data_IF_231434325344
#
_entry.id   IF_231434325344
#
_cell.length_a   1.000
_cell.length_b   1.000
_cell.length_c   1.000
_cell.angle_alpha   90.00
_cell.angle_beta   90.00
_cell.angle_gamma   90.00
#
_symmetry.space_group_name_H-M   'P 1'
#
loop_
_entity.id
_entity.type
_entity.pdbx_description
1 polymer ?
#
# COMPACT_ATOMS: atom_id res chain seq x y z
N UNK A 1 -14.45 -28.95 26.13
CA UNK A 1 -13.58 -28.86 25.06
C UNK A 1 -13.64 -27.55 24.27
N UNK A 2 -12.72 -27.02 23.95
CA UNK A 2 -12.71 -26.01 22.56
C UNK A 2 -12.86 -26.65 21.46
N UNK A 3 -14.42 -26.01 20.68
CA UNK A 3 -14.93 -26.40 19.68
C UNK A 3 -13.95 -26.88 18.42
N UNK A 4 -12.92 -25.74 18.30
CA UNK A 4 -11.86 -25.56 17.04
C UNK A 4 -11.03 -26.82 17.41
N UNK A 5 -11.04 -27.50 18.23
CA UNK A 5 -9.79 -28.11 19.01
C UNK A 5 -9.77 -29.05 18.24
N UNK A 6 -10.33 -30.32 17.50
CA UNK A 6 -10.41 -31.35 16.67
C UNK A 6 -9.98 -30.83 15.07
N UNK A 7 -10.82 -29.35 14.59
CA UNK A 7 -10.44 -29.01 13.39
C UNK A 7 -9.04 -28.89 13.26
N UNK A 8 -8.34 -27.71 13.89
CA UNK A 8 -7.18 -27.35 14.29
C UNK A 8 -6.35 -28.16 14.31
N UNK A 9 -6.11 -29.29 15.66
CA UNK A 9 -5.36 -30.32 15.43
C UNK A 9 -5.10 -31.42 14.33
N UNK A 10 -6.23 -31.63 12.97
CA UNK A 10 -6.47 -32.41 12.05
C UNK A 10 -5.67 -31.78 11.06
N UNK A 11 -5.71 -29.86 11.09
CA UNK A 11 -5.05 -29.27 9.64
C UNK A 11 -3.54 -29.81 9.61
N UNK A 12 -2.95 -30.28 10.44
CA UNK A 12 -1.50 -31.15 10.45
C UNK A 12 -1.60 -31.98 9.68
N UNK A 13 -2.85 -32.69 9.22
CA UNK A 13 -2.82 -33.87 8.09
C UNK A 13 -3.64 -33.52 7.00
N UNK A 14 -4.12 -32.44 6.76
CA UNK A 14 -4.87 -31.76 5.83
C UNK A 14 -4.34 -31.86 4.34
N UNK A 15 -2.77 -31.93 4.34
CA UNK A 15 -1.62 -31.96 3.47
C UNK A 15 -0.99 -33.53 2.68
N UNK A 16 -2.16 -33.92 2.46
CA UNK A 16 -1.56 -35.49 2.40
C UNK A 16 -0.13 -35.17 1.11
N UNK A 17 0.71 -36.05 0.89
CA UNK A 17 1.86 -36.12 -0.26
C UNK A 17 1.17 -37.07 -0.96
N UNK A 18 1.31 -37.73 -2.22
CA UNK A 18 1.51 -38.58 -2.81
C UNK A 18 2.41 -39.48 -2.92
N UNK A 19 2.25 -40.71 -2.15
CA UNK A 19 3.23 -42.02 -1.95
C UNK A 19 3.33 -42.71 -3.37
N UNK A 20 4.36 -42.98 -4.30
CA UNK A 20 4.45 -43.92 -5.20
C UNK A 20 5.88 -44.67 -4.76
N UNK A 21 6.72 -45.70 -5.95
CA UNK A 21 7.39 -46.40 -6.32
C UNK A 21 7.52 -45.88 -7.48
N UNK A 22 9.34 -45.69 -7.83
CA UNK A 22 9.97 -45.71 -8.41
C UNK A 22 9.93 -47.16 -9.83
N UNK A 23 10.12 -47.30 -11.16
CA UNK A 23 9.52 -45.58 -12.05
C UNK A 23 8.51 -45.20 -12.10
N UNK A 24 8.78 -43.70 -12.30
CA UNK A 24 7.02 -43.36 -12.68
C UNK A 24 7.63 -42.01 -13.87
N UNK A 25 6.52 -41.68 -13.95
CA UNK A 25 6.26 -40.02 -14.55
C UNK A 25 5.99 -39.18 -13.44
N UNK A 26 6.02 -37.94 -12.97
CA UNK A 26 5.38 -36.95 -12.15
C UNK A 26 4.48 -35.88 -13.45
N UNK A 27 3.74 -35.18 -13.85
CA UNK A 27 3.37 -34.11 -14.34
C UNK A 27 2.81 -33.16 -13.45
N UNK A 28 3.57 -32.04 -13.15
CA UNK A 28 2.83 -30.80 -12.43
C UNK A 28 2.58 -29.69 -13.50
N UNK A 29 1.62 -29.55 -13.12
CA UNK A 29 0.83 -28.46 -13.69
C UNK A 29 0.51 -27.16 -12.69
N UNK A 30 0.59 -26.00 -13.00
CA UNK A 30 -0.10 -24.92 -11.83
C UNK A 30 -0.87 -23.91 -12.55
N UNK A 31 -1.83 -23.30 -12.59
CA UNK A 31 -2.53 -22.56 -13.18
C UNK A 31 -3.12 -20.90 -12.54
N UNK A 32 -3.05 -19.80 -12.72
CA UNK A 32 -3.51 -18.80 -12.25
C UNK A 32 -5.33 -18.96 -11.97
N UNK A 33 -6.10 -18.65 -11.57
CA UNK A 33 -7.64 -18.60 -11.61
C UNK A 33 -7.95 -18.52 -10.09
N UNK A 34 -8.92 -17.93 -10.25
CA UNK A 34 -10.39 -17.46 -8.80
C UNK A 34 -10.36 -19.19 -8.63
N UNK A 35 -10.79 -18.74 -7.45
CA UNK A 35 -11.33 -19.99 -6.65
C UNK A 35 -13.07 -20.65 -7.45
N UNK A 36 -13.52 -20.02 -8.59
CA UNK A 36 -14.39 -20.30 -9.01
C UNK A 36 -14.13 -21.05 -10.49
N UNK A 37 -13.24 -20.53 -11.22
CA UNK A 37 -12.38 -20.87 -12.19
C UNK A 37 -12.10 -22.27 -11.97
N UNK A 38 -10.82 -22.28 -10.92
CA UNK A 38 -10.37 -23.52 -10.59
C UNK A 38 -11.36 -24.88 -9.76
N UNK A 39 -12.65 -24.48 -9.75
CA UNK A 39 -14.00 -25.59 -9.31
C UNK A 39 -14.33 -25.40 -10.55
N UNK A 40 -14.57 -25.25 -11.35
CA UNK A 40 -15.13 -25.78 -12.81
C UNK A 40 -13.95 -26.51 -13.56
N UNK A 41 -12.73 -26.24 -13.74
CA UNK A 41 -11.41 -27.08 -13.88
C UNK A 41 -11.06 -28.43 -13.07
N UNK A 42 -11.20 -27.94 -11.68
CA UNK A 42 -11.25 -29.54 -11.18
C UNK A 42 -12.28 -29.90 -11.51
N UNK A 43 -13.35 -29.95 -11.54
CA UNK A 43 -14.55 -30.72 -12.05
C UNK A 43 -14.00 -31.61 -13.15
N UNK A 44 -14.17 -31.14 -14.14
CA UNK A 44 -13.46 -31.42 -15.25
C UNK A 44 -12.46 -32.35 -15.05
N UNK A 45 -11.69 -32.00 -14.36
CA UNK A 45 -10.32 -32.68 -13.96
C UNK A 45 -10.51 -34.22 -13.71
N UNK A 46 -11.12 -34.40 -12.30
CA UNK A 46 -11.37 -34.88 -11.36
C UNK A 46 -12.65 -35.47 -12.21
N UNK A 47 -12.90 -37.57 -12.08
CA UNK A 47 -13.58 -37.46 -12.19
C UNK A 47 -14.27 -38.77 -10.67
N UNK A 48 -15.42 -38.08 -10.30
CA UNK A 48 -15.38 -38.15 -8.81
C UNK A 48 -16.31 -36.91 -8.37
N UNK A 49 -17.32 -37.17 -7.23
CA UNK A 49 -17.39 -36.00 -6.38
C UNK A 49 -16.15 -34.94 -5.07
N UNK A 50 -15.69 -34.20 -5.50
CA UNK A 50 -15.22 -33.57 -5.38
C UNK A 50 -15.63 -32.64 -4.30
N UNK A 51 -15.21 -32.94 -2.93
CA UNK A 51 -15.66 -31.66 -1.89
C UNK A 51 -15.14 -30.50 -2.31
N UNK A 52 -15.94 -29.52 -2.57
CA UNK A 52 -15.13 -28.20 -3.11
C UNK A 52 -14.62 -27.04 -2.33
N UNK A 53 -15.21 -27.59 -0.70
CA UNK A 53 -14.58 -26.62 0.01
C UNK A 53 -13.20 -27.24 0.38
N UNK A 54 -12.63 -28.06 0.30
CA UNK A 54 -11.21 -29.11 0.65
C UNK A 54 -10.61 -28.14 -0.25
N UNK A 55 -9.44 -27.71 0.27
CA UNK A 55 -8.26 -27.02 0.08
C UNK A 55 -6.94 -27.71 -0.83
N UNK A 56 -6.96 -29.54 -1.17
CA UNK A 56 -6.53 -29.95 -1.83
C UNK A 56 -7.11 -31.48 -1.54
N UNK A 57 -6.82 -32.38 -2.18
CA UNK A 57 -7.25 -34.11 -2.90
C UNK A 57 -6.36 -35.09 -3.39
N UNK A 58 -6.58 -36.13 -3.43
CA UNK A 58 -6.04 -36.94 -3.91
C UNK A 58 -7.39 -37.94 -4.82
N UNK A 59 -7.26 -38.32 -6.12
CA UNK A 59 -7.91 -38.70 -7.03
C UNK A 59 -7.69 -39.80 -7.97
N UNK A 60 -8.31 -40.52 -8.78
CA UNK A 60 -7.70 -41.46 -9.60
C UNK A 60 -7.84 -40.50 -11.00
N UNK A 61 -7.36 -40.32 -12.39
CA UNK A 61 -7.26 -40.19 -13.31
C UNK A 61 -6.96 -41.21 -14.07
N UNK A 62 -7.67 -42.05 -15.08
CA UNK A 62 -7.07 -43.29 -15.86
C UNK A 62 -6.02 -44.02 -15.07
N UNK A 63 -6.23 -44.83 -13.98
CA UNK A 63 -5.87 -45.45 -13.09
C UNK A 63 -4.79 -44.83 -12.55
N UNK A 64 -4.27 -43.82 -12.58
CA UNK A 64 -3.52 -43.01 -12.23
C UNK A 64 -3.58 -41.60 -11.07
N UNK A 65 -3.09 -41.75 -9.91
CA UNK A 65 -3.16 -41.02 -8.87
C UNK A 65 -3.20 -39.56 -9.13
N UNK A 66 -3.99 -38.88 -9.03
CA UNK A 66 -4.05 -37.33 -9.70
C UNK A 66 -3.99 -36.37 -8.20
N UNK A 67 -3.40 -36.04 -7.87
CA UNK A 67 -3.49 -34.54 -6.66
C UNK A 67 -3.64 -33.51 -7.26
N UNK A 68 -5.07 -32.78 -6.82
CA UNK A 68 -4.73 -31.57 -6.38
C UNK A 68 -4.93 -30.56 -5.52
N UNK A 69 -4.30 -29.32 -5.87
CA UNK A 69 -4.14 -28.23 -4.55
C UNK A 69 -4.33 -26.65 -4.65
N UNK A 70 -5.56 -26.57 -4.47
CA UNK A 70 -6.04 -25.03 -4.30
C UNK A 70 -4.80 -23.65 -3.71
N UNK A 71 -4.79 -22.58 -4.20
CA UNK A 71 -3.86 -21.33 -3.47
C UNK A 71 -4.65 -20.60 -3.34
N UNK A 72 -4.83 -19.57 -3.00
CA UNK A 72 -5.36 -18.20 -2.97
C UNK A 72 -5.85 -17.68 -4.13
N UNK A 73 -4.28 -17.57 -4.89
CA UNK A 73 -4.66 -17.34 -6.39
C UNK A 73 -4.03 -18.09 -7.63
N UNK A 74 -3.99 -19.36 -7.40
CA UNK A 74 -3.28 -20.12 -8.37
C UNK A 74 -3.96 -21.64 -7.88
N UNK A 75 -3.74 -23.06 -8.44
CA UNK A 75 -4.69 -24.16 -7.89
C UNK A 75 -3.24 -25.23 -9.10
N UNK A 76 -3.05 -26.44 -8.38
CA UNK A 76 -2.51 -27.36 -9.09
C UNK A 76 -2.61 -28.63 -9.33
N UNK A 77 -1.94 -29.71 -9.79
CA UNK A 77 -2.66 -30.94 -10.98
C UNK A 77 -1.17 -31.52 -10.67
N UNK A 78 -1.24 -32.38 -9.88
CA UNK A 78 0.12 -33.37 -9.73
C UNK A 78 -0.52 -35.06 -10.33
N UNK A 79 -0.31 -35.24 -11.71
CA UNK A 79 -0.19 -36.54 -11.77
C UNK A 79 0.90 -37.30 -11.90
N UNK A 80 0.80 -38.77 -11.22
CA UNK A 80 1.81 -39.58 -11.51
C UNK A 80 0.99 -41.17 -11.76
N UNK A 81 2.64 -40.96 -12.94
CA UNK A 81 2.32 -42.14 -13.63
C UNK A 81 3.38 -43.50 -13.57
N UNK A 82 2.74 -44.04 -12.65
CA UNK A 82 3.83 -45.42 -12.35
C UNK A 82 4.20 -46.19 -13.55
N UNK A 83 5.57 -46.69 -14.17
CA UNK A 83 5.76 -47.34 -15.12
C UNK A 83 6.33 -48.76 -14.37
N UNK A 84 6.39 -49.85 -14.89
CA UNK A 84 7.10 -50.66 -15.09
C UNK A 84 8.50 -51.12 -15.52
N UNK A 85 9.19 -50.22 -16.87
CA UNK A 85 9.85 -50.28 -17.13
C UNK A 85 11.05 -48.84 -16.96
N UNK A 86 12.15 -49.29 -16.46
CA UNK A 86 13.04 -48.67 -16.14
C UNK A 86 13.70 -47.48 -16.79
N UNK A 87 13.60 -47.95 -18.23
CA UNK A 87 14.38 -46.49 -19.45
C UNK A 87 13.17 -45.88 -19.74
N UNK A 88 12.83 -45.35 -18.70
CA UNK A 88 12.07 -44.13 -18.60
C UNK A 88 12.98 -42.74 -19.56
N UNK A 89 12.65 -41.96 -20.54
CA UNK A 89 12.78 -40.87 -21.31
C UNK A 89 11.60 -39.53 -20.68
N UNK A 90 12.05 -38.23 -21.42
CA UNK A 90 10.74 -37.76 -21.68
C UNK A 90 9.64 -37.64 -22.53
N UNK A 91 8.96 -37.59 -21.95
CA UNK A 91 7.49 -38.38 -22.75
C UNK A 91 6.08 -37.03 -22.83
N UNK A 92 5.37 -36.96 -23.43
CA UNK A 92 4.10 -35.81 -23.51
C UNK A 92 3.26 -36.45 -22.26
N UNK A 93 2.31 -34.91 -22.23
CA UNK A 93 1.59 -35.15 -20.92
C UNK A 93 0.68 -36.18 -21.31
N UNK A 94 0.28 -37.03 -20.63
CA UNK A 94 -1.52 -37.94 -20.75
C UNK A 94 -2.11 -37.44 -21.62
N UNK A 95 -2.85 -38.04 -23.01
CA UNK A 95 -4.02 -37.02 -23.23
C UNK A 95 -5.08 -37.37 -22.98
N UNK A 96 -5.46 -37.91 -21.39
CA UNK A 96 -6.57 -37.65 -21.07
C UNK A 96 -6.42 -36.21 -19.58
N UNK A 97 -5.24 -35.65 -19.69
CA UNK A 97 -5.44 -34.47 -19.00
C UNK A 97 -4.60 -33.26 -19.67
N UNK A 98 -4.07 -33.77 -21.04
CA UNK A 98 -3.76 -32.68 -22.26
C UNK A 98 -5.07 -32.08 -22.87
N UNK A 99 -5.54 -32.86 -23.03
CA UNK A 99 -7.19 -32.43 -23.57
C UNK A 99 -7.79 -31.89 -22.69
N UNK A 100 -7.75 -31.82 -21.82
CA UNK A 100 -8.38 -30.78 -20.56
C UNK A 100 -7.58 -29.73 -20.42
N UNK A 101 -6.47 -29.55 -20.73
CA UNK A 101 -5.28 -28.30 -20.10
C UNK A 101 -5.07 -27.48 -21.34
N UNK A 102 -5.29 -27.65 -22.81
CA UNK A 102 -5.42 -27.12 -23.67
C UNK A 102 -6.25 -26.22 -23.61
N UNK A 103 -7.80 -26.76 -23.33
CA UNK A 103 -8.88 -24.94 -22.78
C UNK A 103 -8.30 -24.44 -21.79
N UNK A 104 -7.30 -24.56 -21.10
CA UNK A 104 -7.03 -23.42 -19.58
C UNK A 104 -5.42 -22.91 -20.54
N UNK A 105 -4.82 -23.48 -21.18
CA UNK A 105 -3.36 -23.06 -21.86
C UNK A 105 -2.98 -21.72 -21.45
N UNK A 106 -3.57 -20.43 -21.64
CA UNK A 106 -3.38 -18.98 -21.24
C UNK A 106 -2.99 -18.71 -19.84
N UNK A 107 -3.63 -19.62 -18.92
CA UNK A 107 -3.99 -19.40 -17.35
C UNK A 107 -2.61 -20.51 -16.91
N UNK A 108 -2.00 -21.42 -17.59
CA UNK A 108 -0.90 -22.13 -17.45
C UNK A 108 0.54 -21.56 -16.86
N UNK A 109 1.01 -21.16 -15.52
CA UNK A 109 2.37 -20.76 -15.56
C UNK A 109 3.22 -21.16 -14.95
N UNK A 110 3.19 -22.34 -14.54
CA UNK A 110 4.28 -23.69 -14.64
C UNK A 110 3.69 -24.75 -15.20
N UNK A 111 4.60 -26.04 -15.76
CA UNK A 111 4.42 -26.97 -16.35
C UNK A 111 5.82 -27.84 -15.88
N UNK A 112 5.77 -28.74 -15.02
CA UNK A 112 7.11 -29.75 -15.30
C UNK A 112 6.68 -31.33 -15.24
N UNK A 113 8.04 -31.95 -15.72
CA UNK A 113 7.69 -32.89 -16.40
C UNK A 113 9.20 -34.12 -15.33
N UNK A 114 8.77 -34.67 -14.10
CA UNK A 114 9.67 -35.33 -13.45
C UNK A 114 9.98 -37.14 -13.90
N UNK A 115 10.98 -37.20 -14.16
CA UNK A 115 10.90 -38.87 -14.60
C UNK A 115 11.70 -39.11 -13.35
N UNK A 116 11.45 -39.91 -12.43
CA UNK A 116 11.98 -41.07 -11.39
C UNK A 116 12.14 -42.23 -11.60
N UNK A 117 13.28 -42.70 -11.05
CA UNK A 117 14.28 -44.09 -11.66
C UNK A 117 14.83 -44.63 -10.61
N UNK A 118 15.49 -45.45 -10.86
CA UNK A 118 16.45 -45.76 -9.87
C UNK A 118 18.05 -45.86 -10.65
N UNK A 119 18.76 -45.90 -9.41
CA UNK A 119 20.17 -45.27 -9.92
C UNK A 119 21.10 -46.66 -11.15
N UNK A 120 20.70 -47.18 -11.38
CA UNK A 120 21.05 -48.22 -12.28
C UNK A 120 21.05 -47.87 -13.93
N UNK A 121 22.15 -48.20 -14.12
CA UNK A 121 22.13 -47.83 -16.08
C UNK A 121 22.29 -46.09 -15.93
N UNK A 122 22.25 -45.40 -15.24
CA UNK A 122 22.27 -44.29 -15.18
C UNK A 122 23.22 -43.51 -16.54
N UNK A 123 22.72 -42.90 -17.51
CA UNK A 123 23.69 -41.89 -18.66
C UNK A 123 22.91 -40.74 -18.60
N UNK A 124 23.00 -39.50 -18.35
CA UNK A 124 22.59 -38.80 -18.10
C UNK A 124 22.74 -37.77 -19.55
N UNK A 125 23.05 -38.45 -20.57
CA UNK A 125 23.53 -37.95 -22.10
C UNK A 125 21.97 -38.12 -22.28
N UNK A 126 21.36 -39.29 -22.22
CA UNK A 126 20.14 -39.17 -23.01
C UNK A 126 19.37 -38.26 -22.96
N UNK A 127 19.51 -37.69 -21.43
CA UNK A 127 18.22 -36.70 -21.17
C UNK A 127 18.67 -35.65 -21.49
N UNK A 128 19.22 -34.99 -22.82
CA UNK A 128 19.62 -33.84 -23.40
C UNK A 128 19.53 -32.61 -22.38
N UNK A 129 20.03 -32.87 -21.38
CA UNK A 129 20.50 -31.62 -20.80
C UNK A 129 21.59 -30.84 -21.31
N UNK A 130 21.06 -29.35 -21.34
CA UNK A 130 22.42 -28.44 -21.43
C UNK A 130 22.78 -27.66 -20.25
N UNK A 131 24.23 -28.20 -19.96
CA UNK A 131 25.08 -27.69 -18.63
C UNK A 131 24.20 -27.64 -17.80
N UNK A 132 23.65 -28.64 -16.89
CA UNK A 132 22.55 -29.54 -16.03
C UNK A 132 23.08 -29.08 -14.64
N UNK A 133 22.26 -28.46 -13.85
CA UNK A 133 22.59 -28.16 -12.71
C UNK A 133 22.42 -29.65 -11.99
N UNK A 134 22.97 -29.97 -10.88
CA UNK A 134 23.10 -31.28 -10.49
C UNK A 134 23.08 -31.07 -8.50
N UNK A 135 22.13 -31.95 -8.34
CA UNK A 135 22.69 -31.95 -6.82
C UNK A 135 21.65 -33.85 -6.09
N UNK A 136 22.70 -34.22 -5.01
CA UNK A 136 22.27 -35.21 -4.27
C UNK A 136 21.68 -34.41 -2.95
N UNK A 137 20.41 -34.68 -2.79
CA UNK A 137 19.65 -34.09 -1.81
C UNK A 137 18.72 -35.46 -0.97
N UNK A 138 18.09 -34.77 0.22
CA UNK A 138 17.98 -35.59 1.12
C UNK A 138 19.06 -36.44 2.20
N UNK A 139 20.20 -36.48 2.20
CA UNK A 139 21.27 -36.31 2.60
C UNK A 139 22.56 -37.49 1.73
N UNK A 140 22.13 -37.57 0.64
CA UNK A 140 22.90 -38.11 -0.53
C UNK A 140 21.66 -39.33 -1.01
N UNK A 141 20.60 -39.77 -0.51
CA UNK A 141 19.89 -41.10 -0.68
C UNK A 141 18.99 -40.60 -2.20
N UNK A 142 19.39 -39.69 -2.73
CA UNK A 142 18.62 -39.29 -4.16
C UNK A 142 19.65 -38.13 -4.67
N UNK A 143 19.65 -38.11 -6.01
CA UNK A 143 20.19 -37.39 -6.81
C UNK A 143 19.25 -36.47 -7.71
N UNK A 144 19.13 -35.44 -7.80
CA UNK A 144 18.26 -34.75 -8.65
C UNK A 144 19.41 -33.75 -9.71
N UNK A 145 18.77 -33.52 -11.20
CA UNK A 145 19.53 -32.86 -12.37
C UNK A 145 18.10 -31.65 -13.00
N UNK A 146 18.56 -31.25 -13.60
CA UNK A 146 18.09 -30.16 -14.71
C UNK A 146 18.56 -29.30 -14.82
N UNK A 147 18.59 -28.65 -15.87
CA UNK A 147 19.06 -27.42 -16.69
C UNK A 147 18.16 -26.28 -16.35
N UNK A 148 16.91 -26.64 -15.94
CA UNK A 148 16.03 -25.10 -16.05
C UNK A 148 15.49 -24.34 -17.00
N UNK A 149 15.40 -25.26 -18.08
CA UNK A 149 15.24 -25.02 -19.57
C UNK A 149 14.01 -25.36 -20.56
N UNK A 150 13.24 -24.70 -21.12
CA UNK A 150 11.86 -25.40 -21.18
C UNK A 150 12.13 -26.18 -22.52
N UNK A 151 11.39 -27.75 -22.56
CA UNK A 151 11.45 -27.89 -23.80
C UNK A 151 10.51 -27.79 -24.57
N UNK A 152 10.51 -27.67 -26.27
CA UNK A 152 9.57 -27.65 -26.91
C UNK A 152 7.92 -27.37 -26.71
N UNK A 153 7.93 -28.69 -25.93
CA UNK A 153 6.37 -28.13 -25.33
C UNK A 153 6.56 -27.61 -24.13
N UNK A 154 7.11 -26.27 -23.53
CA UNK A 154 6.98 -26.02 -22.80
C UNK A 154 7.36 -26.24 -21.11
N UNK A 155 7.77 -27.53 -21.09
CA UNK A 155 7.65 -28.01 -19.83
C UNK A 155 9.13 -27.84 -18.88
N UNK A 156 9.43 -27.49 -18.15
CA UNK A 156 10.96 -27.89 -17.47
C UNK A 156 10.72 -29.33 -16.77
N UNK A 157 12.03 -29.75 -17.43
CA UNK A 157 12.60 -31.11 -16.98
C UNK A 157 13.45 -31.07 -16.09
N UNK A 158 12.95 -32.09 -15.20
CA UNK A 158 13.92 -32.66 -13.75
C UNK A 158 14.03 -34.17 -13.87
N UNK A 159 15.32 -34.90 -14.07
CA UNK A 159 15.34 -36.07 -13.80
C UNK A 159 15.66 -36.49 -12.26
N UNK A 160 15.21 -37.29 -11.32
CA UNK A 160 15.02 -37.76 -10.30
C UNK A 160 15.53 -39.09 -9.96
N UNK A 161 16.46 -39.34 -8.92
CA UNK A 161 17.38 -40.96 -9.35
C UNK A 161 17.22 -41.02 -7.86
N UNK A 162 16.31 -42.27 -7.87
CA UNK A 162 16.35 -42.77 -6.35
C UNK A 162 17.48 -44.04 -5.86
N UNK A 163 17.99 -43.31 -4.68
CA UNK A 163 18.98 -44.25 -4.24
C UNK A 163 18.78 -45.07 -2.90
N UNK A 164 17.76 -44.23 -1.89
CA UNK A 164 17.54 -45.16 -1.00
C UNK A 164 16.46 -44.41 0.04
N UNK A 165 15.66 -43.48 -0.79
CA UNK A 165 14.08 -43.90 -0.31
C UNK A 165 13.40 -44.20 -0.57
N UNK A 166 12.42 -44.40 0.62
CA UNK A 166 10.92 -45.17 0.62
C UNK A 166 10.40 -44.05 0.12
N UNK A 167 8.68 -44.83 -0.81
CA UNK A 167 7.59 -44.26 -1.29
C UNK A 167 7.16 -42.80 -0.56
N UNK A 168 7.14 -42.74 0.83
CA UNK A 168 6.95 -41.86 1.73
C UNK A 168 7.86 -40.64 1.44
N UNK A 169 9.43 -40.85 1.41
CA UNK A 169 10.44 -40.00 1.39
C UNK A 169 10.66 -39.48 -0.13
N UNK A 170 10.46 -40.18 -0.86
CA UNK A 170 10.23 -39.82 -2.64
C UNK A 170 9.25 -38.66 -3.11
N UNK A 171 8.19 -39.17 -2.44
CA UNK A 171 7.08 -38.12 -2.58
C UNK A 171 7.16 -37.18 -1.70
N UNK A 172 7.68 -37.20 -0.76
CA UNK A 172 7.91 -35.45 -0.03
C UNK A 172 8.93 -34.79 -1.08
N UNK A 173 10.10 -35.64 -1.25
CA UNK A 173 11.04 -34.67 -2.04
C UNK A 173 10.33 -34.46 -3.17
N UNK A 174 9.99 -35.27 -4.02
CA UNK A 174 9.46 -34.58 -5.59
C UNK A 174 8.34 -33.32 -5.06
N UNK A 175 7.29 -33.58 -3.83
CA UNK A 175 6.50 -32.74 -4.03
C UNK A 175 7.30 -30.97 -3.58
N UNK A 176 8.89 -31.23 -3.05
CA UNK A 176 9.11 -29.78 -2.84
C UNK A 176 9.98 -29.36 -3.99
N UNK A 177 10.48 -30.27 -4.64
CA UNK A 177 10.60 -29.68 -6.02
C UNK A 177 10.09 -29.18 -6.52
N UNK A 178 8.68 -29.67 -6.84
CA UNK A 178 7.77 -28.93 -7.64
C UNK A 178 7.12 -27.41 -6.71
N UNK A 179 7.10 -27.35 -5.29
CA UNK A 179 7.18 -26.39 -4.87
C UNK A 179 7.92 -25.34 -4.90
N UNK A 180 8.90 -26.04 -5.20
CA UNK A 180 10.10 -24.42 -5.22
C UNK A 180 10.06 -24.04 -6.94
N UNK A 181 9.48 -24.96 -7.92
CA UNK A 181 9.21 -24.36 -8.93
C UNK A 181 8.25 -23.23 -9.06
N UNK A 182 7.09 -24.35 -8.65
CA UNK A 182 5.41 -23.45 -8.82
C UNK A 182 5.78 -22.20 -7.82
N UNK A 183 6.58 -22.21 -6.59
CA UNK A 183 6.64 -20.93 -5.80
C UNK A 183 7.33 -19.79 -6.49
N UNK A 184 8.57 -19.90 -7.42
CA UNK A 184 9.45 -19.35 -7.94
C UNK A 184 8.92 -18.19 -9.34
N UNK A 185 8.02 -19.24 -9.91
CA UNK A 185 7.11 -18.74 -10.80
C UNK A 185 6.42 -17.87 -10.45
N UNK A 186 5.31 -18.07 -9.48
CA UNK A 186 4.24 -17.22 -8.93
C UNK A 186 5.09 -16.19 -8.38
N UNK A 187 6.20 -15.90 -7.73
CA UNK A 187 7.01 -14.99 -7.38
C UNK A 187 7.27 -13.91 -8.06
N UNK A 188 8.04 -14.49 -9.25
CA UNK A 188 8.52 -14.15 -10.43
C UNK A 188 7.67 -12.95 -10.90
N UNK A 189 6.20 -13.37 -11.29
CA UNK A 189 5.08 -12.85 -12.02
C UNK A 189 5.06 -11.23 -11.46
N UNK A 190 5.59 -10.62 -10.37
CA UNK A 190 6.05 -9.11 -9.87
C UNK A 190 6.77 -8.75 -10.51
N UNK A 191 7.88 -9.10 -11.39
CA UNK A 191 8.98 -8.80 -12.31
C UNK A 191 8.58 -7.27 -13.11
N UNK A 192 7.52 -7.73 -14.15
CA UNK A 192 7.06 -6.84 -14.83
C UNK A 192 6.49 -5.41 -14.30
N UNK A 193 5.33 -5.91 -13.60
CA UNK A 193 4.86 -5.08 -12.17
C UNK A 193 5.83 -4.13 -12.30
N UNK A 194 7.02 -4.44 -11.18
CA UNK A 194 8.18 -3.74 -10.80
C UNK A 194 9.02 -3.00 -11.25
N UNK A 195 9.18 -3.25 -12.86
CA UNK A 195 9.78 -2.25 -13.74
C UNK A 195 8.88 -1.45 -14.30
N UNK A 196 7.58 -1.47 -14.29
CA UNK A 196 6.86 -0.53 -15.09
C UNK A 196 6.69 0.54 -14.13
N UNK A 197 6.27 0.12 -12.30
CA UNK A 197 6.40 0.76 -11.18
C UNK A 197 7.35 2.11 -10.96
N UNK A 198 8.83 1.03 -11.27
CA UNK A 198 9.97 2.23 -11.09
C UNK A 198 10.31 2.85 -12.05
N UNK A 199 9.87 2.76 -13.79
CA UNK A 199 9.54 3.58 -14.46
C UNK A 199 8.65 5.17 -13.74
N UNK A 200 7.63 4.73 -13.48
CA UNK A 200 6.42 5.53 -12.60
C UNK A 200 6.95 6.75 -11.32
N UNK A 201 7.87 5.80 -10.56
CA UNK A 201 8.98 5.71 -9.84
C UNK A 201 9.26 7.40 -9.98
N UNK A 202 10.01 7.21 -10.69
CA UNK A 202 11.14 8.21 -11.67
C UNK A 202 10.67 9.40 -11.76
N UNK A 203 9.22 9.41 -12.24
CA UNK A 203 8.58 10.53 -12.85
C UNK A 203 7.72 11.09 -11.50
N UNK A 204 7.64 10.44 -10.13
CA UNK A 204 7.24 10.93 -9.33
C UNK A 204 8.17 11.47 -8.44
N UNK A 205 9.06 11.13 -8.53
CA UNK A 205 10.37 11.76 -8.06
C UNK A 205 10.45 12.82 -8.08
N UNK A 206 11.04 13.29 -9.69
CA UNK A 206 10.70 14.42 -10.51
C UNK A 206 9.64 15.49 -10.57
N UNK A 207 8.73 15.05 -10.05
CA UNK A 207 7.26 15.92 -9.69
C UNK A 207 7.62 15.94 -8.23
N UNK A 208 7.95 15.44 -7.41
CA UNK A 208 8.37 15.61 -5.38
C UNK A 208 9.21 16.77 -5.84
N UNK A 209 10.17 16.60 -6.57
CA UNK A 209 11.59 17.53 -6.34
C UNK A 209 11.41 19.09 -6.50
N UNK A 210 10.44 18.94 -7.92
CA UNK A 210 9.35 20.07 -8.52
C UNK A 210 8.54 21.09 -8.09
N UNK A 211 8.07 19.85 -6.94
CA UNK A 211 7.03 20.78 -6.01
C UNK A 211 7.08 21.22 -4.83
N UNK A 212 8.62 19.99 -4.44
CA UNK A 212 9.14 21.09 -3.38
C UNK A 212 10.02 22.00 -3.63
N UNK A 213 10.59 22.47 -4.49
CA UNK A 213 11.28 23.75 -4.94
C UNK A 213 10.24 24.60 -5.06
N UNK A 214 9.64 24.73 -5.63
CA UNK A 214 8.26 25.14 -5.40
C UNK A 214 7.22 25.74 -4.07
N UNK A 215 7.39 25.08 -3.37
CA UNK A 215 7.27 24.98 -1.52
C UNK A 215 8.35 25.84 -0.83
N UNK A 216 9.26 26.06 -1.68
CA UNK A 216 10.31 26.49 -0.81
C UNK A 216 10.75 28.07 -1.46
N UNK A 217 10.40 28.34 -2.33
CA UNK A 217 9.74 30.21 -2.92
C UNK A 217 8.95 30.73 -2.10
N UNK A 218 9.08 31.50 -1.33
CA UNK A 218 8.96 32.64 -1.22
C UNK A 218 8.00 33.89 -1.93
N UNK A 219 8.28 34.00 -2.95
CA UNK A 219 7.57 34.82 -3.37
C UNK A 219 6.72 34.56 -4.69
N UNK A 220 6.84 33.62 -5.00
CA UNK A 220 6.21 32.89 -6.56
C UNK A 220 4.65 31.91 -6.33
N UNK A 221 4.32 30.69 -5.18
CA UNK A 221 3.62 30.34 -5.32
C UNK A 221 2.02 30.28 -4.84
N UNK A 222 1.09 30.25 -5.89
CA UNK A 222 -0.23 30.28 -5.65
C UNK A 222 -0.21 29.37 -4.78
N UNK A 223 -0.56 29.27 -3.67
CA UNK A 223 -0.33 27.83 -2.65
C UNK A 223 -1.85 27.15 -2.71
N UNK A 224 -2.72 27.30 -3.09
CA UNK A 224 -3.85 26.29 -3.53
C UNK A 224 -3.43 26.20 -4.94
N UNK A 225 -2.91 25.84 -5.36
CA UNK A 225 -2.45 25.60 -7.13
C UNK A 225 -1.50 24.63 -6.76
N UNK A 226 -0.87 24.77 -5.80
CA UNK A 226 0.47 23.77 -5.30
C UNK A 226 -0.32 22.69 -4.58
N UNK A 227 -1.55 22.69 -3.58
CA UNK A 227 -1.74 21.97 -2.83
C UNK A 227 -2.42 20.97 -3.45
N UNK A 228 -2.96 22.19 -5.01
CA UNK A 228 -3.83 20.41 -5.82
C UNK A 228 -2.61 19.49 -6.31
N UNK A 229 -1.41 20.26 -6.93
CA UNK A 229 -0.76 19.80 -7.51
C UNK A 229 -0.17 18.23 -6.34
N UNK A 230 0.03 19.06 -5.43
CA UNK A 230 0.43 17.68 -3.96
C UNK A 230 0.17 16.66 -4.22
N UNK A 231 -2.09 17.21 -3.84
CA UNK A 231 -2.64 16.23 -3.68
C UNK A 231 -2.99 15.06 -5.07
N UNK A 232 -2.67 15.55 -6.32
CA UNK A 232 -2.47 15.01 -7.08
C UNK A 232 -1.69 13.79 -7.31
N UNK A 233 0.11 14.19 -6.82
CA UNK A 233 0.51 13.43 -6.76
C UNK A 233 0.33 12.40 -5.47
N UNK A 234 0.24 12.53 -4.68
CA UNK A 234 -0.45 11.53 -3.33
C UNK A 234 -1.23 10.86 -4.30
N UNK A 235 -2.42 11.47 -4.88
CA UNK A 235 -3.17 10.09 -5.41
C UNK A 235 -3.52 9.25 -6.17
N UNK A 236 -2.23 9.64 -6.85
CA UNK A 236 -1.18 9.23 -7.88
C UNK A 236 -0.31 7.81 -7.04
N UNK A 237 0.43 8.28 -6.14
CA UNK A 237 0.86 7.24 -5.19
C UNK A 237 0.49 6.32 -4.28
N UNK A 238 -0.50 6.77 -3.90
CA UNK A 238 -1.68 6.03 -3.06
C UNK A 238 -1.99 4.82 -4.24
N UNK A 239 -2.60 5.05 -5.56
CA UNK A 239 -3.18 4.44 -6.31
C UNK A 239 -2.26 3.29 -6.55
N UNK A 240 -0.84 3.95 -6.87
CA UNK A 240 0.08 2.39 -7.48
C UNK A 240 0.67 1.54 -6.20
N UNK A 241 0.49 2.14 -4.99
CA UNK A 241 0.66 1.34 -3.58
C UNK A 241 -0.48 0.25 -3.80
N UNK A 242 -1.60 0.72 -3.52
CA UNK A 242 -3.37 -0.16 -3.45
C UNK A 242 -2.97 -1.03 -4.83
N UNK A 243 -2.39 -0.92 -5.48
CA UNK A 243 -2.65 -2.12 -7.44
C UNK A 243 -1.44 -3.08 -7.03
N UNK A 244 -0.67 -2.40 -6.09
CA UNK A 244 0.78 -3.02 -6.28
C UNK A 244 1.03 -3.87 -4.81
N UNK A 245 0.33 -3.34 -3.89
CA UNK A 245 0.76 -4.10 -2.78
C UNK A 245 0.16 -5.69 -2.36
N UNK A 246 -0.66 -5.74 -2.79
CA UNK A 246 -0.86 -7.92 -2.80
C UNK A 246 0.18 -8.60 -3.43
N UNK A 247 0.70 -8.09 -4.36
CA UNK A 247 1.46 -8.85 -5.61
C UNK A 247 2.97 -8.97 -4.95
N UNK A 248 3.21 -7.66 -4.41
CA UNK A 248 4.45 -7.30 -3.83
C UNK A 248 4.49 -8.03 -2.56
N UNK A 249 3.50 -7.81 -1.58
CA UNK A 249 3.69 -8.75 -0.69
C UNK A 249 3.32 -10.78 -1.05
N UNK A 250 2.72 -10.86 -1.54
CA UNK A 250 2.65 -12.27 -2.85
C UNK A 250 4.16 -12.85 -2.91
N UNK A 251 4.98 -12.07 -3.60
CA UNK A 251 6.37 -12.48 -3.62
C UNK A 251 7.11 -12.47 -2.83
N UNK A 252 6.81 -11.36 -1.85
CA UNK A 252 7.89 -12.42 -0.70
C UNK A 252 7.72 -13.60 -0.19
N UNK A 253 6.01 -13.26 0.43
CA UNK A 253 5.91 -14.71 1.02
C UNK A 253 6.22 -16.15 0.06
N UNK A 254 5.59 -16.40 -1.41
CA UNK A 254 6.73 -17.27 -2.15
C UNK A 254 7.80 -17.37 -1.89
N UNK A 255 8.37 -16.14 -2.51
CA UNK A 255 10.24 -16.35 -2.39
C UNK A 255 10.48 -16.81 -1.11
N UNK A 256 9.81 -16.89 0.14
CA UNK A 256 10.60 -17.11 1.05
C UNK A 256 10.38 -18.58 1.71
N UNK A 257 8.97 -19.10 0.91
CA UNK A 257 8.61 -20.74 0.68
C UNK A 257 9.81 -21.20 0.06
N UNK A 258 10.15 -20.62 -1.34
CA UNK A 258 11.29 -21.16 -2.10
C UNK A 258 12.58 -21.27 -1.38
N UNK A 259 13.13 -20.56 -0.73
CA UNK A 259 14.39 -20.75 -0.13
C UNK A 259 14.26 -21.71 1.49
N UNK A 260 13.18 -21.87 1.90
CA UNK A 260 13.04 -22.65 2.97
C UNK A 260 13.09 -24.29 2.69
N UNK A 261 12.61 -24.48 1.18
CA UNK A 261 12.34 -25.46 0.79
C UNK A 261 14.02 -26.01 -0.28
N UNK A 262 14.34 -24.85 -0.41
CA UNK A 262 15.70 -25.69 -1.06
C UNK A 262 16.36 -25.84 0.37
N UNK A 263 16.50 -25.11 1.39
CA UNK A 263 17.33 -25.65 2.37
C UNK A 263 16.71 -26.84 2.93
N UNK A 264 15.02 -26.90 3.04
CA UNK A 264 15.03 -28.77 3.34
C UNK A 264 15.44 -29.72 2.26
N UNK A 265 15.92 -29.68 1.53
CA UNK A 265 16.43 -30.71 -0.23
C UNK A 265 17.78 -30.87 0.36
N UNK A 266 18.36 -30.45 1.68
CA UNK A 266 19.59 -30.73 2.01
C UNK A 266 20.98 -30.94 1.27
N UNK A 267 20.93 -30.04 0.01
CA UNK A 267 21.68 -30.47 -0.69
C UNK A 267 23.10 -30.72 -0.61
N UNK A 268 23.73 -31.54 -1.65
CA UNK A 268 25.81 -31.48 -1.71
C UNK A 268 25.79 -32.22 -2.94
N UNK A 269 26.45 -31.66 -3.14
CA UNK A 269 27.39 -31.82 -4.33
C UNK A 269 27.17 -32.91 -5.32
N UNK A 270 26.70 -33.29 -6.55
CA UNK A 270 27.31 -34.30 -7.25
C UNK A 270 27.85 -34.22 -8.83
N UNK A 271 29.44 -34.60 -8.52
CA UNK A 271 30.17 -34.25 -9.84
C UNK A 271 30.55 -33.45 -9.37
N UNK A 272 31.11 -32.72 -10.66
CA UNK A 272 31.40 -31.53 -10.72
C UNK A 272 29.88 -30.27 -10.70
N UNK A 273 29.00 -30.89 -11.26
CA UNK A 273 27.25 -30.39 -11.43
C UNK A 273 26.99 -29.05 -10.36
N UNK A 274 26.88 -27.66 -10.60
CA UNK A 274 26.55 -26.79 -9.49
C UNK A 274 25.02 -27.42 -9.08
N UNK A 275 25.05 -26.92 -7.71
CA UNK A 275 23.68 -27.27 -6.98
C UNK A 275 22.78 -26.42 -7.29
N UNK A 276 21.81 -27.36 -7.32
CA UNK A 276 20.47 -26.89 -8.03
C UNK A 276 19.85 -25.48 -6.99
N UNK A 277 20.27 -25.47 -5.51
CA UNK A 277 19.69 -24.00 -4.85
C UNK A 277 21.15 -23.02 -5.17
N UNK A 278 22.37 -23.40 -5.57
CA UNK A 278 22.68 -22.40 -5.99
C UNK A 278 22.31 -21.85 -6.89
N UNK A 279 21.93 -22.36 -8.48
CA UNK A 279 21.91 -22.00 -9.26
C UNK A 279 20.83 -21.02 -9.95
N UNK A 280 19.09 -21.99 -9.01
CA UNK A 280 17.99 -21.09 -8.27
C UNK A 280 18.36 -19.71 -7.49
N UNK A 281 19.32 -19.79 -6.25
CA UNK A 281 19.50 -18.52 -5.55
C UNK A 281 19.49 -17.66 -6.18
N UNK A 282 21.00 -17.60 -6.82
CA UNK A 282 21.61 -16.84 -8.02
C UNK A 282 21.46 -16.01 -9.05
N UNK A 283 19.77 -16.89 -9.52
CA UNK A 283 19.07 -15.92 -10.77
C UNK A 283 17.68 -15.72 -10.48
N UNK A 284 17.28 -15.85 -9.09
CA UNK A 284 16.29 -15.50 -8.23
C UNK A 284 16.23 -14.89 -7.26
N UNK A 285 17.33 -14.30 -6.78
CA UNK A 285 16.92 -13.79 -5.27
C UNK A 285 17.27 -12.27 -6.03
N UNK A 286 18.14 -11.88 -7.06
CA UNK A 286 18.37 -10.57 -7.77
C UNK A 286 16.99 -10.22 -8.03
N UNK A 287 15.88 -10.99 -8.39
CA UNK A 287 14.44 -10.51 -9.23
C UNK A 287 13.58 -10.54 -7.39
N UNK A 288 13.77 -10.67 -6.75
CA UNK A 288 13.23 -10.57 -5.01
C UNK A 288 13.81 -9.68 -4.85
N UNK A 289 15.22 -9.09 -4.86
CA UNK A 289 15.33 -7.97 -3.96
C UNK A 289 15.47 -6.88 -5.15
N UNK A 290 14.79 -6.68 -6.73
CA UNK A 290 14.59 -5.73 -6.80
C UNK A 290 13.27 -5.30 -6.64
N UNK A 291 11.79 -6.62 -6.76
CA UNK A 291 10.86 -6.09 -6.50
C UNK A 291 10.75 -5.30 -5.00
N UNK A 292 11.76 -5.91 -3.92
CA UNK A 292 11.08 -5.59 -2.36
C UNK A 292 12.04 -4.02 -2.85
N UNK A 293 13.08 -3.40 -2.89
CA UNK A 293 13.56 -2.06 -3.10
C UNK A 293 12.66 -1.42 -4.31
N UNK A 294 11.65 -1.78 -5.10
CA UNK A 294 10.42 -0.79 -5.79
C UNK A 294 9.75 -0.47 -4.63
N UNK A 295 8.78 -1.38 -4.05
CA UNK A 295 8.14 -1.75 -2.84
C UNK A 295 8.74 -0.37 -1.89
N UNK A 296 9.89 -0.90 -1.50
CA UNK A 296 10.22 0.34 -0.42
C UNK A 296 10.56 2.12 -0.51
N UNK A 297 11.10 2.16 -2.03
CA UNK A 297 11.29 3.30 -2.83
C UNK A 297 9.57 4.45 -3.21
N UNK A 298 8.80 3.22 -3.38
CA UNK A 298 7.17 3.66 -3.56
C UNK A 298 6.76 3.88 -2.21
N UNK A 299 7.00 3.38 -0.84
CA UNK A 299 6.38 3.91 0.49
C UNK A 299 7.41 5.22 0.83
N UNK A 300 8.59 5.06 0.89
CA UNK A 300 9.73 6.24 0.79
C UNK A 300 8.70 7.61 0.21
N UNK A 301 8.72 7.56 -0.87
CA UNK A 301 8.23 8.46 -1.24
C UNK A 301 6.75 9.06 -1.22
N UNK A 302 5.83 8.27 -1.07
CA UNK A 302 4.56 8.50 0.05
C UNK A 302 4.56 8.67 1.36
N UNK A 303 5.21 8.90 2.00
CA UNK A 303 6.14 9.35 3.17
C UNK A 303 6.87 11.23 2.70
N UNK A 304 7.25 11.02 2.00
CA UNK A 304 7.66 12.09 1.52
C UNK A 304 6.54 13.29 0.75
N UNK A 305 5.54 13.02 -0.15
CA UNK A 305 4.94 13.50 -0.98
C UNK A 305 3.91 13.58 0.69
N UNK A 306 3.66 13.05 1.63
CA UNK A 306 2.76 13.19 3.00
C UNK A 306 3.53 14.26 3.66
N UNK A 307 4.74 14.35 3.62
CA UNK A 307 5.25 15.38 4.35
C UNK A 307 5.39 16.32 3.96
N UNK A 308 5.60 16.62 2.56
CA UNK A 308 5.08 18.04 1.60
C UNK A 308 4.15 18.41 2.13
N UNK A 309 2.94 18.16 1.84
CA UNK A 309 1.79 18.03 2.03
C UNK A 309 1.54 19.11 3.40
N UNK A 310 1.95 18.73 4.45
CA UNK A 310 1.47 18.93 5.75
C UNK A 310 2.57 20.07 5.89
N UNK A 311 3.57 20.30 5.44
CA UNK A 311 4.38 21.11 4.91
C UNK A 311 3.80 22.83 4.35
N UNK A 312 3.09 22.33 3.76
CA UNK A 312 2.59 23.40 3.23
C UNK A 312 1.72 23.57 3.42
N UNK A 313 0.89 22.76 4.34
CA UNK A 313 -0.76 23.12 4.68
C UNK A 313 -0.28 24.43 6.01
N UNK A 314 1.09 23.66 6.88
CA UNK A 314 1.38 24.52 8.13
C UNK A 314 1.61 26.14 7.65
N UNK A 315 2.12 25.92 6.25
CA UNK A 315 2.71 27.42 5.89
C UNK A 315 1.36 28.19 5.52
N UNK A 316 0.57 27.66 4.95
CA UNK A 316 -0.91 28.32 4.82
C UNK A 316 -1.51 28.71 5.68
N UNK A 317 -1.75 27.98 7.04
CA UNK A 317 -2.11 28.39 8.03
C UNK A 317 -1.57 29.52 9.06
N UNK A 318 -0.34 29.42 8.98
CA UNK A 318 0.75 30.71 9.32
C UNK A 318 0.43 32.10 8.59
N UNK A 319 0.18 31.89 7.17
CA UNK A 319 0.03 33.47 6.20
C UNK A 319 -1.43 33.56 6.53
N UNK A 320 -2.36 32.96 6.99
CA UNK A 320 -3.45 32.91 7.17
C UNK A 320 -3.84 33.86 8.49
N UNK A 321 -2.87 33.05 9.31
CA UNK A 321 -3.00 34.10 11.24
C UNK A 321 -2.64 35.22 10.69
N UNK A 322 -1.68 35.26 10.33
CA UNK A 322 -0.52 36.66 9.86
C UNK A 322 -1.26 38.12 9.26
N UNK A 323 -2.48 37.07 8.30
CA UNK A 323 -3.05 38.32 7.78
C UNK A 323 -4.46 38.68 8.78
N UNK A 324 -4.82 37.42 9.21
CA UNK A 324 -5.92 37.84 10.21
C UNK A 324 -5.99 38.84 11.16
N UNK A 325 -4.13 38.78 11.65
CA UNK A 325 -3.68 39.72 12.99
C UNK A 325 -3.40 40.99 12.43
N UNK A 326 -2.94 41.83 11.20
CA UNK A 326 -2.80 42.76 10.13
C UNK A 326 -4.32 43.45 10.26
N UNK A 327 -5.49 41.94 10.00
CA UNK A 327 -6.55 43.05 9.73
C UNK A 327 -7.24 43.36 11.26
N UNK A 328 -7.37 42.76 12.43
CA UNK A 328 -7.52 43.16 13.70
C UNK A 328 -6.90 44.31 13.76
N UNK A 329 -5.09 44.57 13.58
CA UNK A 329 -4.51 45.65 13.73
C UNK A 329 -5.24 46.86 12.92
N UNK A 330 -5.52 46.63 11.76
CA UNK A 330 -6.01 47.69 10.95
C UNK A 330 -7.72 48.17 11.61
N UNK A 331 -8.14 47.21 11.92
CA UNK A 331 -9.81 47.83 12.69
C UNK A 331 -9.13 48.57 14.07
N UNK A 332 -8.92 47.72 15.10
CA UNK A 332 -8.45 48.24 15.62
C UNK A 332 -8.12 49.88 16.07
N UNK A 333 -7.02 50.05 14.76
CA UNK A 333 -6.56 51.52 14.42
C UNK A 333 -7.72 52.04 13.96
N UNK A 334 -8.43 52.06 13.12
CA UNK A 334 -9.78 52.59 12.98
C UNK A 334 -10.33 52.85 13.83
N UNK A 335 -10.70 51.84 14.92
CA UNK A 335 -11.59 51.97 16.05
C UNK A 335 -10.65 53.19 16.82
N UNK A 336 -9.88 53.31 17.17
CA UNK A 336 -9.33 54.07 18.30
C UNK A 336 -9.41 55.56 17.22
N UNK A 337 -9.16 55.39 15.87
CA UNK A 337 -9.49 56.86 15.56
C UNK A 337 -10.68 57.05 15.39
N UNK A 338 -11.56 56.76 15.40
CA UNK A 338 -13.23 57.12 15.55
C UNK A 338 -13.43 57.51 17.08
N UNK A 339 -12.31 56.31 17.94
CA UNK A 339 -12.98 57.36 19.02
C UNK A 339 -12.17 58.67 20.02
N UNK A 340 -11.12 59.13 18.93
CA UNK A 340 -10.59 60.52 18.97
C UNK A 340 -11.46 61.39 18.48
N UNK A 341 -12.15 61.17 17.45
CA UNK A 341 -12.70 61.89 16.45
C UNK A 341 -13.91 62.25 17.25
N UNK A 342 -14.85 61.45 18.01
CA UNK A 342 -15.60 61.42 18.91
C UNK A 342 -15.45 62.05 20.02
N UNK A 343 -14.18 61.55 21.24
CA UNK A 343 -14.04 62.57 21.80
C UNK A 343 -13.59 64.24 21.60
N UNK A 344 -13.52 64.68 20.17
CA UNK A 344 -12.84 65.96 19.81
C UNK A 344 -14.41 66.60 19.11
N UNK A 345 -15.58 65.87 18.91
CA UNK A 345 -17.15 66.40 18.61
C UNK A 345 -17.49 66.26 20.10
N UNK A 346 -17.71 65.69 21.00
CA UNK A 346 -17.84 66.53 22.22
C UNK A 346 -17.35 67.29 22.84
N UNK A 347 -15.81 67.26 22.61
CA UNK A 347 -15.58 68.48 23.04
C UNK A 347 -15.48 69.97 22.71
N UNK A 348 -16.26 69.96 20.89
CA UNK A 348 -16.69 71.13 20.40
C UNK A 348 -18.03 71.06 21.03
N UNK A 349 -19.07 70.00 21.14
CA UNK A 349 -20.72 70.13 21.62
C UNK A 349 -20.57 70.79 23.02
N UNK A 350 -19.56 70.50 23.85
CA UNK A 350 -19.33 71.17 25.03
C UNK A 350 -19.44 72.53 25.24
N UNK A 351 -17.91 73.06 23.86
CA UNK A 351 -18.51 74.38 23.99
C UNK A 351 -19.62 75.06 23.01
N UNK A 352 -20.42 74.64 22.32
CA UNK A 352 -21.11 75.34 21.86
C UNK A 352 -22.89 74.94 22.34
N UNK A 353 -23.06 74.17 23.07
CA UNK A 353 -23.46 74.33 24.98
C UNK A 353 -23.17 75.10 25.75
N UNK A 354 -22.42 75.28 26.02
CA UNK A 354 -22.01 76.22 26.97
C UNK A 354 -22.42 77.92 26.18
N UNK A 355 -22.17 78.07 24.92
CA UNK A 355 -22.33 79.72 24.76
C UNK A 355 -23.61 79.58 24.65
N UNK A 356 -24.73 78.50 24.12
CA UNK A 356 -25.88 78.46 23.80
C UNK A 356 -26.91 78.70 25.18
N UNK A 357 -26.13 78.27 26.40
CA UNK A 357 -26.66 78.29 28.08
C UNK A 357 -26.41 79.89 28.20
N UNK A 358 -25.14 80.49 28.11
CA UNK A 358 -25.19 81.82 28.45
C UNK A 358 -26.09 83.05 27.73
N UNK A 359 -26.25 82.71 26.53
CA UNK A 359 -27.15 83.65 25.46
C UNK A 359 -28.36 83.31 25.87
N UNK A 360 -28.81 82.25 26.13
CA UNK A 360 -30.57 81.90 27.17
C UNK A 360 -30.25 82.33 28.08
N UNK A 361 -29.37 82.51 28.91
CA UNK A 361 -29.53 83.29 30.03
C UNK A 361 -29.58 85.12 30.26
N UNK A 362 -28.47 85.33 29.30
CA UNK A 362 -28.56 86.83 28.54
C UNK A 362 -30.42 87.03 28.41
N UNK A 363 -30.78 86.63 27.00
CA UNK A 363 -31.98 86.39 26.59
C UNK A 363 -32.95 86.92 28.01
N UNK A 364 -33.15 85.77 29.02
CA UNK A 364 -34.13 85.98 30.41
C UNK A 364 -33.73 86.50 30.99
N UNK A 365 -32.54 87.50 31.37
CA UNK A 365 -32.10 88.65 32.23
C UNK A 365 -32.72 89.45 31.68
N UNK A 366 -32.87 89.83 29.77
CA UNK A 366 -33.56 90.93 29.18
C UNK A 366 -34.75 90.93 29.25
N UNK A 367 -35.38 89.59 29.48
CA UNK A 367 -37.02 89.48 29.38
C UNK A 367 -37.78 90.54 30.50
N UNK A 368 -36.83 89.36 32.13
CA UNK A 368 -37.05 90.17 33.46
C UNK A 368 -37.16 91.08 33.43
N UNK A 369 -36.32 91.94 32.86
CA UNK A 369 -35.65 93.70 33.03
C UNK A 369 -36.77 94.50 32.00
N UNK A 370 -37.10 93.41 31.45
CA UNK A 370 -38.67 94.35 30.41
C UNK A 370 -39.69 94.34 30.87
N UNK A 371 -39.71 93.23 31.58
CA UNK A 371 -41.26 93.05 32.56
C UNK A 371 -41.00 93.33 34.11
N UNK A 372 -40.36 94.91 34.02
CA UNK A 372 -40.47 95.79 34.90
C UNK A 372 -39.42 95.33 36.29
N UNK A 373 -39.08 94.21 36.72
CA UNK A 373 -38.45 93.76 38.22
C UNK A 373 -37.28 93.88 38.04
N UNK A 374 -36.91 95.62 38.40
CA UNK A 374 -35.42 95.68 38.51
C UNK A 374 -34.37 95.23 39.27
N UNK A 375 -34.03 94.38 39.00
CA UNK A 375 -33.23 93.22 39.93
C UNK A 375 -31.64 94.07 39.36
N UNK A 376 -30.60 94.81 40.04
CA UNK A 376 -29.42 94.91 40.09
C UNK A 376 -28.56 93.91 38.76
N UNK A 377 -27.87 94.35 38.33
CA UNK A 377 -27.08 93.41 37.37
C UNK A 377 -26.24 93.01 38.47
N UNK A 378 -25.29 93.27 39.25
CA UNK A 378 -24.20 92.95 40.42
C UNK A 378 -25.40 91.74 41.11
N UNK A 379 -26.22 91.75 41.29
CA UNK A 379 -26.86 90.63 41.94
C UNK A 379 -27.65 89.51 41.07
N UNK A 380 -27.89 89.92 39.81
CA UNK A 380 -28.20 88.77 38.60
C UNK A 380 -27.00 88.06 38.24
N UNK A 381 -26.03 88.87 38.49
CA UNK A 381 -24.21 88.04 38.04
C UNK A 381 -24.25 87.34 38.93
N UNK A 382 -24.44 87.35 40.42
CA UNK A 382 -24.47 86.58 41.84
C UNK A 382 -25.43 85.48 42.14
N UNK A 383 -26.36 85.30 41.56
CA UNK A 383 -27.12 84.07 41.46
C UNK A 383 -27.31 83.08 39.93
N UNK A 384 -26.61 83.91 38.85
CA UNK A 384 -27.20 83.08 37.89
C UNK A 384 -25.26 82.73 36.75
N UNK A 385 -24.35 83.12 38.04
CA UNK A 385 -23.10 82.58 37.28
C UNK A 385 -22.92 81.40 38.34
N UNK A 386 -23.38 80.73 39.26
CA UNK A 386 -23.42 79.18 40.42
C UNK A 386 -24.45 78.65 39.65
N UNK A 387 -25.66 79.32 39.36
CA UNK A 387 -26.79 78.55 38.18
C UNK A 387 -26.08 77.71 37.10
N UNK A 388 -25.37 78.89 36.42
CA UNK A 388 -24.82 78.12 35.31
C UNK A 388 -24.11 77.18 35.38
N UNK A 389 -22.73 77.11 35.94
CA UNK A 389 -21.80 76.41 36.62
C UNK A 389 -22.42 75.51 37.07
N UNK A 390 -23.48 75.00 37.95
CA UNK A 390 -23.87 73.93 38.51
C UNK A 390 -25.22 73.22 37.17
N UNK A 391 -25.48 74.07 36.13
CA UNK A 391 -26.04 73.62 35.03
C UNK A 391 -24.85 72.73 34.35
N UNK A 392 -24.06 73.41 33.62
CA UNK A 392 -22.86 72.99 32.94
C UNK A 392 -22.27 71.08 33.86
N UNK A 393 -22.15 71.34 34.87
CA UNK A 393 -21.39 70.75 35.90
C UNK A 393 -22.21 69.35 35.92
N UNK A 394 -23.69 69.44 35.82
CA UNK A 394 -24.74 68.32 35.81
C UNK A 394 -24.99 67.35 34.28
N UNK A 395 -24.60 68.79 32.94
CA UNK A 395 -24.57 68.25 31.98
C UNK A 395 -23.44 67.30 31.79
N UNK A 396 -21.90 67.62 32.07
CA UNK A 396 -21.07 66.81 32.23
C UNK A 396 -20.95 66.06 32.46
N UNK A 397 -21.71 65.58 33.92
CA UNK A 397 -21.53 64.10 34.92
C UNK A 397 -22.24 63.79 34.23
N UNK A 398 -23.76 64.15 33.64
CA UNK A 398 -24.77 63.17 33.15
C UNK A 398 -23.80 62.43 31.54
N UNK A 399 -23.32 63.32 30.75
CA UNK A 399 -22.45 62.39 29.87
C UNK A 399 -21.55 62.27 30.24
N UNK A 400 -20.81 62.16 31.62
CA UNK A 400 -19.87 60.96 31.88
C UNK A 400 -20.77 59.60 32.32
N UNK A 401 -21.44 59.80 33.42
CA UNK A 401 -22.22 58.92 33.84
C UNK A 401 -23.38 57.53 32.55
N UNK A 402 -23.42 58.23 31.74
CA UNK A 402 -24.34 57.78 30.53
C UNK A 402 -22.98 56.72 29.71
N UNK A 403 -21.80 56.95 30.08
CA UNK A 403 -20.30 56.76 29.29
C UNK A 403 -19.81 55.67 30.18
N UNK A 404 -20.32 55.10 31.22
CA UNK A 404 -19.86 54.02 32.23
C UNK A 404 -20.61 52.74 31.99
N UNK A 405 -21.75 52.71 31.25
CA UNK A 405 -22.67 51.57 31.23
C UNK A 405 -22.56 51.45 29.16
#
# INVERSE_FOLDING_TARGET
MHPLRQSLHNELHARPSLYFDEPAHVFHLAFLGSDQECNVFLEKCCPGSLDLNAAQGITQLDGHALKWERHAEFFTLTLVVTSSCDDLSWTTLPEVLASKVEVHSPALINSVQIVVRGEADLDLSRYGFKDPSGSCVGGGDAMVWSDFRLSEDGNNHILFVNRRLNAYRQGRMIRRLLEIETYRMMASLSLTMAKDLSAQLDIFDKTLVTLSERNADPDGSNAKALLADISNLSAQVVSSSVKTRHRFSATQAYAQLVFERLGELRESHVGDCQRLGVFIERRFKPTVRYCTATEQRLEHLAESVANLGDLLQARVQVEMEEQNSEILKSLNARADAQIKIQRAVEGLSIIAITYYLLSLFKLGYSGLHLLGVGVAPREAMLVMTPLAIGILALIVLRIKKVKEH
#
